data_IF_478329095333
#
_entry.id   IF_478329095333
#
_cell.length_a   1.000
_cell.length_b   1.000
_cell.length_c   1.000
_cell.angle_alpha   90.00
_cell.angle_beta   90.00
_cell.angle_gamma   90.00
#
_symmetry.space_group_name_H-M   'P 1'
#
loop_
_entity.id
_entity.type
_entity.pdbx_description
1 polymer ?
#
# COMPACT_ATOMS: atom_id res chain seq x y z
N UNK A 1 -42.14 16.92 -64.68
CA UNK A 1 -41.98 15.66 -63.68
C UNK A 1 -40.67 16.36 -63.00
N UNK A 2 -41.97 16.57 -61.59
CA UNK A 2 -41.94 15.62 -60.60
C UNK A 2 -40.75 14.80 -59.92
N UNK A 3 -40.04 14.87 -58.63
CA UNK A 3 -40.19 15.47 -57.92
C UNK A 3 -39.41 15.25 -57.02
N UNK A 4 -39.84 16.35 -55.89
CA UNK A 4 -39.13 16.40 -54.37
C UNK A 4 -38.82 14.47 -53.48
N UNK A 5 -37.82 13.72 -53.38
CA UNK A 5 -37.73 13.29 -52.46
C UNK A 5 -36.13 12.83 -51.71
N UNK A 6 -36.03 12.88 -50.42
CA UNK A 6 -34.68 12.19 -49.63
C UNK A 6 -34.12 13.24 -48.98
N UNK A 7 -34.15 14.21 -48.11
CA UNK A 7 -33.15 14.61 -47.01
C UNK A 7 -33.63 13.34 -46.12
N UNK A 8 -32.16 13.06 -45.84
CA UNK A 8 -32.12 12.25 -44.72
C UNK A 8 -31.02 11.23 -44.77
N UNK A 9 -29.81 11.25 -44.77
CA UNK A 9 -28.57 10.25 -44.69
C UNK A 9 -27.25 11.26 -44.19
N UNK A 10 -27.32 12.34 -43.79
CA UNK A 10 -26.62 13.05 -42.58
C UNK A 10 -26.77 12.72 -41.29
N UNK A 11 -26.22 11.65 -40.91
CA UNK A 11 -26.08 11.22 -39.30
C UNK A 11 -26.22 9.51 -38.77
N UNK A 12 -24.82 9.06 -39.67
CA UNK A 12 -24.48 7.78 -39.02
C UNK A 12 -23.01 8.43 -38.53
N UNK A 13 -22.82 9.55 -36.97
CA UNK A 13 -22.68 8.68 -35.83
C UNK A 13 -21.66 7.25 -36.29
N UNK A 14 -20.16 7.18 -35.71
CA UNK A 14 -20.13 7.93 -34.37
C UNK A 14 -18.55 7.79 -34.57
N UNK A 15 -17.85 8.44 -34.14
CA UNK A 15 -16.21 8.39 -34.15
C UNK A 15 -15.91 7.04 -33.59
N UNK A 16 -15.44 6.20 -34.10
CA UNK A 16 -14.55 5.49 -33.47
C UNK A 16 -12.95 5.63 -34.16
N UNK A 17 -12.09 5.77 -32.68
CA UNK A 17 -10.78 5.83 -32.70
C UNK A 17 -10.37 7.41 -32.50
N UNK A 18 -10.45 7.59 -30.95
CA UNK A 18 -9.34 7.42 -30.29
C UNK A 18 -9.93 7.40 -28.42
N UNK A 19 -10.23 5.95 -28.44
CA UNK A 19 -10.44 5.67 -26.86
C UNK A 19 -9.07 6.36 -26.62
N UNK A 20 -8.80 7.05 -25.91
CA UNK A 20 -7.12 7.42 -25.01
C UNK A 20 -6.72 6.39 -24.48
N UNK A 21 -5.39 5.96 -24.92
CA UNK A 21 -4.55 4.82 -24.39
C UNK A 21 -4.49 4.97 -22.61
N UNK A 22 -4.79 6.37 -22.59
CA UNK A 22 -4.54 6.85 -20.68
C UNK A 22 -5.11 6.77 -19.83
N UNK A 23 -6.31 5.80 -20.37
CA UNK A 23 -7.44 5.75 -19.28
C UNK A 23 -7.75 3.87 -19.26
N UNK A 24 -6.72 2.78 -20.09
CA UNK A 24 -6.23 1.48 -19.38
C UNK A 24 -6.39 1.65 -17.91
N UNK A 25 -7.21 1.31 -17.10
CA UNK A 25 -7.17 1.31 -15.72
C UNK A 25 -6.04 0.10 -15.31
N UNK A 26 -4.89 0.88 -15.16
CA UNK A 26 -3.98 0.22 -14.47
C UNK A 26 -4.45 -1.05 -13.37
N UNK A 27 -4.55 -2.71 -13.82
CA UNK A 27 -5.02 -3.07 -12.76
C UNK A 27 -4.55 -2.93 -11.52
N UNK A 28 -5.85 -2.93 -10.10
CA UNK A 28 -5.17 -2.96 -9.13
C UNK A 28 -4.56 -3.84 -8.43
N UNK A 29 -3.71 -3.39 -7.64
CA UNK A 29 -2.14 -4.19 -7.48
C UNK A 29 -1.21 -4.54 -8.19
N UNK A 30 -1.51 -4.18 -9.37
CA UNK A 30 0.17 -4.60 -10.01
C UNK A 30 1.39 -3.68 -9.68
N UNK A 31 2.31 -4.58 -9.55
CA UNK A 31 3.58 -4.15 -9.17
C UNK A 31 4.47 -3.12 -9.65
N UNK A 32 4.49 -1.29 -9.49
CA UNK A 32 4.77 -0.76 -10.16
C UNK A 32 5.78 0.25 -9.12
N UNK A 33 7.13 0.53 -9.79
CA UNK A 33 8.11 1.21 -9.50
C UNK A 33 7.95 2.77 -9.29
N UNK A 34 6.85 3.06 -10.48
CA UNK A 34 6.54 4.96 -10.61
C UNK A 34 5.43 5.28 -9.55
N UNK A 35 4.30 4.37 -9.44
CA UNK A 35 3.09 4.57 -8.52
C UNK A 35 2.46 3.90 -7.56
N UNK A 36 2.44 4.37 -6.72
CA UNK A 36 1.52 3.76 -5.76
C UNK A 36 -0.12 3.06 -5.80
N UNK A 37 -0.04 2.04 -6.30
CA UNK A 37 -1.31 1.52 -6.85
C UNK A 37 -2.18 1.04 -5.92
N UNK A 38 -3.56 1.57 -6.00
CA UNK A 38 -4.58 1.91 -4.97
C UNK A 38 -4.42 2.19 -4.11
N UNK A 39 -3.67 3.07 -3.91
CA UNK A 39 -3.58 4.09 -2.38
C UNK A 39 -4.75 5.13 -2.75
N UNK A 40 -5.31 5.67 -3.81
CA UNK A 40 -6.22 6.38 -3.80
C UNK A 40 -7.69 5.85 -3.66
N UNK A 41 -8.24 6.62 -2.54
CA UNK A 41 -9.54 5.82 -2.20
C UNK A 41 -10.75 6.72 -2.91
N UNK A 42 -10.55 7.74 -3.65
CA UNK A 42 -11.41 8.85 -4.21
C UNK A 42 -11.60 8.37 -5.30
N UNK A 43 -12.67 9.13 -5.55
CA UNK A 43 -13.60 8.83 -6.82
C UNK A 43 -13.06 9.10 -8.48
N UNK A 44 -12.78 8.71 -9.25
CA UNK A 44 -12.21 10.17 -10.17
C UNK A 44 -10.69 10.74 -9.78
N UNK A 45 -10.07 10.12 -8.50
CA UNK A 45 -8.53 10.36 -8.60
C UNK A 45 -8.06 9.38 -8.91
N UNK A 46 -6.31 10.15 -9.00
CA UNK A 46 -5.11 9.16 -9.62
C UNK A 46 -4.52 8.83 -8.66
N UNK A 47 -4.01 7.50 -8.17
CA UNK A 47 -3.13 6.98 -7.73
C UNK A 47 -1.67 7.58 -7.46
N UNK A 48 -1.31 8.29 -6.87
CA UNK A 48 -0.14 9.42 -6.45
C UNK A 48 1.33 8.73 -7.14
N UNK A 49 2.67 9.25 -7.59
CA UNK A 49 3.63 9.31 -8.52
C UNK A 49 4.28 8.62 -6.82
N UNK A 50 5.57 7.80 -7.01
CA UNK A 50 6.70 7.88 -6.48
C UNK A 50 7.59 8.77 -5.92
N UNK A 51 8.25 9.06 -5.38
CA UNK A 51 9.26 10.18 -5.11
C UNK A 51 10.27 9.75 -5.15
N UNK A 52 11.31 10.32 -5.09
CA UNK A 52 13.17 10.44 -4.81
C UNK A 52 13.25 9.73 -3.66
N UNK A 53 13.58 8.91 -2.78
CA UNK A 53 14.31 8.62 -1.46
C UNK A 53 14.45 10.11 -0.81
N UNK A 54 15.31 10.90 -1.16
CA UNK A 54 15.53 12.42 -0.56
C UNK A 54 14.55 13.01 -0.01
N UNK A 55 13.32 12.66 -0.92
CA UNK A 55 12.09 13.55 -0.64
C UNK A 55 11.47 13.28 0.62
N UNK A 56 11.66 12.03 1.27
CA UNK A 56 10.97 11.26 2.33
C UNK A 56 11.55 11.45 3.85
N UNK A 57 11.02 12.09 4.43
CA UNK A 57 11.62 12.12 5.67
C UNK A 57 12.40 10.95 6.09
N UNK A 58 13.88 11.39 7.55
CA UNK A 58 14.48 10.47 7.41
C UNK A 58 14.13 9.13 8.23
N UNK A 59 13.14 9.49 8.71
CA UNK A 59 12.23 8.38 9.93
C UNK A 59 11.71 7.61 9.03
N UNK A 60 11.40 7.74 8.03
CA UNK A 60 11.06 6.49 6.88
C UNK A 60 12.01 5.07 6.85
N UNK A 61 12.99 5.48 6.80
CA UNK A 61 13.90 4.36 7.03
C UNK A 61 14.20 4.06 7.96
N UNK A 62 14.19 4.53 9.14
CA UNK A 62 14.74 4.08 10.39
C UNK A 62 13.28 2.85 10.90
N UNK A 63 12.26 3.15 9.89
CA UNK A 63 10.92 1.68 10.44
C UNK A 63 11.31 0.64 9.43
N UNK A 64 12.27 0.63 8.32
CA UNK A 64 12.84 -0.72 8.31
C UNK A 64 13.79 -1.58 8.90
N UNK A 65 14.24 -0.62 9.98
CA UNK A 65 15.11 -1.21 10.78
C UNK A 65 14.35 -2.44 11.65
N UNK A 66 14.80 -4.19 11.85
CA UNK A 66 13.96 -4.65 12.60
C UNK A 66 14.03 -4.42 14.03
N UNK A 67 12.63 -4.45 15.20
CA UNK A 67 13.25 -3.84 16.01
C UNK A 67 13.60 -5.36 17.36
N UNK A 68 14.29 -4.84 18.19
CA UNK A 68 15.21 -6.11 18.95
C UNK A 68 14.36 -7.26 19.11
N UNK A 69 15.17 -8.46 19.10
CA UNK A 69 14.36 -9.76 19.87
C UNK A 69 13.81 -10.09 21.00
N UNK A 70 13.17 -10.50 21.36
CA UNK A 70 13.58 -10.96 23.01
C UNK A 70 14.97 -11.74 23.55
N UNK A 71 15.47 -12.07 22.96
CA UNK A 71 16.53 -12.95 23.18
C UNK A 71 17.97 -11.82 23.46
N UNK A 72 17.60 -10.86 21.99
CA UNK A 72 18.46 -9.78 22.44
C UNK A 72 18.46 -8.52 23.28
N UNK A 73 17.17 -8.29 23.91
CA UNK A 73 16.46 -7.78 25.11
C UNK A 73 16.92 -8.59 26.65
N UNK A 74 16.82 -9.28 26.52
CA UNK A 74 17.31 -10.16 27.88
C UNK A 74 18.60 -10.18 28.27
N UNK A 75 19.47 -10.63 26.95
CA UNK A 75 20.97 -10.13 27.15
C UNK A 75 21.13 -8.75 27.89
N UNK A 76 20.42 -7.81 27.68
CA UNK A 76 20.95 -6.41 28.18
C UNK A 76 20.85 -6.53 29.52
N UNK A 77 21.17 -5.83 30.29
CA UNK A 77 20.97 -5.23 31.77
C UNK A 77 20.14 -4.42 31.54
N UNK A 78 18.85 -4.17 32.58
CA UNK A 78 17.70 -3.81 33.06
C UNK A 78 18.31 -2.11 32.87
N UNK A 79 19.26 -1.90 33.44
CA UNK A 79 19.38 -0.42 33.38
C UNK A 79 20.10 0.25 32.30
N UNK A 80 20.27 -0.81 31.11
CA UNK A 80 20.59 -0.19 29.80
C UNK A 80 19.83 0.08 28.64
N UNK A 81 18.75 -0.34 29.19
CA UNK A 81 17.61 0.09 28.37
C UNK A 81 16.85 1.08 27.92
N UNK A 82 16.66 1.35 26.99
CA UNK A 82 15.58 2.28 26.64
C UNK A 82 14.48 2.38 26.86
N UNK A 83 13.98 3.18 26.98
CA UNK A 83 12.23 3.50 27.35
C UNK A 83 11.65 2.52 26.46
N UNK A 84 11.70 2.76 25.00
CA UNK A 84 10.80 1.95 24.19
C UNK A 84 11.56 0.22 24.38
N UNK A 85 12.38 -0.01 24.38
CA UNK A 85 13.30 -1.44 24.93
C UNK A 85 12.42 -2.10 25.93
N UNK A 86 12.31 -1.44 27.14
CA UNK A 86 11.63 -1.88 28.09
C UNK A 86 10.30 -2.37 27.71
N UNK A 87 9.19 -1.36 26.99
CA UNK A 87 7.80 -1.66 26.63
C UNK A 87 7.70 -3.19 25.72
N UNK A 88 9.20 -2.80 24.82
CA UNK A 88 9.02 -4.29 23.71
C UNK A 88 9.35 -4.92 24.78
N UNK A 89 10.37 -5.32 25.54
CA UNK A 89 10.71 -6.86 26.22
C UNK A 89 9.23 -6.83 27.34
N UNK A 90 8.77 -6.04 27.89
CA UNK A 90 7.47 -6.64 28.74
C UNK A 90 6.64 -7.32 27.41
N UNK A 91 6.27 -6.07 26.20
CA UNK A 91 5.17 -7.08 25.48
C UNK A 91 6.06 -8.85 24.83
N UNK A 92 6.62 -8.70 24.81
CA UNK A 92 7.20 -9.64 24.18
C UNK A 92 7.50 -11.00 25.09
N UNK A 93 7.83 -10.78 26.53
CA UNK A 93 7.66 -11.80 27.62
C UNK A 93 5.64 -11.90 28.09
N UNK A 94 4.99 -11.11 27.87
CA UNK A 94 3.90 -11.64 28.03
C UNK A 94 3.43 -12.44 26.75
N UNK A 95 3.75 -12.23 25.46
CA UNK A 95 3.03 -12.91 24.42
C UNK A 95 3.66 -14.89 24.54
N UNK A 96 5.08 -13.98 24.82
CA UNK A 96 5.57 -15.53 25.13
C UNK A 96 5.25 -16.47 26.26
N UNK A 97 4.57 -15.67 27.26
CA UNK A 97 3.94 -16.44 28.17
C UNK A 97 2.56 -16.46 28.34
N UNK A 98 1.93 -16.19 27.17
CA UNK A 98 0.71 -17.00 26.42
C UNK A 98 0.79 -17.95 25.76
N UNK A 99 2.15 -18.03 25.02
CA UNK A 99 2.21 -18.90 23.99
C UNK A 99 2.28 -20.18 24.61
N UNK A 100 3.77 -20.55 25.59
CA UNK A 100 3.77 -21.84 26.63
C UNK A 100 2.53 -21.73 27.08
N UNK A 101 1.71 -21.22 27.57
CA UNK A 101 0.39 -21.44 28.49
C UNK A 101 -0.56 -22.18 27.62
N UNK A 102 -0.73 -21.43 26.32
CA UNK A 102 -1.41 -22.34 25.27
C UNK A 102 -0.53 -23.39 24.91
N UNK A 103 0.50 -23.35 24.29
CA UNK A 103 1.25 -25.04 24.35
C UNK A 103 0.86 -25.95 25.22
N UNK A 104 1.00 -25.71 26.29
CA UNK A 104 0.73 -26.34 27.63
C UNK A 104 -0.76 -27.24 27.58
N UNK A 105 -1.70 -26.16 27.39
CA UNK A 105 -2.78 -26.65 27.57
C UNK A 105 -3.30 -27.76 25.76
N UNK A 106 -2.83 -27.45 25.26
CA UNK A 106 -3.38 -28.36 23.87
C UNK A 106 -2.39 -29.56 23.76
N UNK A 107 -1.83 -29.63 24.54
CA UNK A 107 -0.74 -30.91 24.68
C UNK A 107 -1.27 -31.64 25.91
#
# INVERSE_FOLDING_TARGET
MQGTSGSALMRLYRATELISLKSFTRGFASMSKDVLTGLNITKGGSDPPLKSDEEYPEWLWELAHPERTLADLKRKENSSLDFEEVKRLQKLTNRDKIRTRNVNKSK
#
